data_IF_674437056790
#
_entry.id   IF_674437056790
#
_cell.length_a   1.000
_cell.length_b   1.000
_cell.length_c   1.000
_cell.angle_alpha   90.00
_cell.angle_beta   90.00
_cell.angle_gamma   90.00
#
_symmetry.space_group_name_H-M   'P 1'
#
loop_
_entity.id
_entity.type
_entity.pdbx_description
1 polymer ?
#
# COMPACT_ATOMS: atom_id res chain seq x y z
N UNK A 1 61.21 -69.59 24.76
CA UNK A 1 62.51 -69.26 24.15
C UNK A 1 61.55 -69.14 22.56
N UNK A 2 62.53 -67.81 21.26
CA UNK A 2 61.99 -66.66 20.80
C UNK A 2 60.86 -67.25 19.56
N UNK A 3 60.11 -66.15 19.37
CA UNK A 3 60.26 -65.23 18.14
C UNK A 3 60.72 -65.57 17.12
N UNK A 4 60.23 -65.64 15.37
CA UNK A 4 60.27 -64.36 14.41
C UNK A 4 58.63 -63.79 13.79
N UNK A 5 58.88 -62.34 13.58
CA UNK A 5 57.33 -61.15 12.74
C UNK A 5 58.49 -60.90 11.90
N UNK A 6 58.14 -60.32 10.90
CA UNK A 6 57.03 -59.71 10.26
C UNK A 6 55.90 -60.54 8.63
N UNK A 7 55.33 -60.09 8.38
CA UNK A 7 55.20 -58.33 8.03
C UNK A 7 53.49 -58.32 7.72
N UNK A 8 52.72 -56.97 8.07
CA UNK A 8 51.92 -56.28 7.03
C UNK A 8 50.66 -57.09 6.33
N UNK A 9 49.21 -56.15 6.85
CA UNK A 9 48.75 -55.67 6.23
C UNK A 9 47.45 -54.86 7.03
N UNK A 10 46.73 -53.38 6.07
CA UNK A 10 46.19 -52.45 6.75
C UNK A 10 45.15 -52.04 5.30
N UNK A 11 44.17 -52.35 5.60
CA UNK A 11 42.79 -51.24 6.25
C UNK A 11 42.17 -51.96 6.83
N UNK A 12 40.59 -51.52 7.37
CA UNK A 12 39.73 -50.25 7.26
C UNK A 12 39.10 -49.75 8.27
N UNK A 13 38.70 -48.60 8.16
CA UNK A 13 37.99 -48.29 9.41
C UNK A 13 36.83 -47.27 9.02
N UNK A 14 35.39 -47.25 9.34
CA UNK A 14 34.46 -46.64 8.64
C UNK A 14 34.49 -45.58 9.61
N UNK A 15 33.77 -44.04 8.96
CA UNK A 15 33.42 -43.51 10.03
C UNK A 15 31.52 -43.61 9.96
N UNK A 16 31.05 -43.53 10.70
CA UNK A 16 29.68 -43.11 10.53
C UNK A 16 28.68 -41.79 10.54
N UNK A 17 28.77 -41.26 9.42
CA UNK A 17 28.00 -39.80 9.48
C UNK A 17 26.84 -39.96 9.73
N UNK A 18 26.60 -39.09 10.81
CA UNK A 18 25.71 -38.64 11.67
C UNK A 18 24.69 -37.73 11.02
N UNK A 19 23.44 -38.02 10.31
CA UNK A 19 22.87 -37.25 9.37
C UNK A 19 21.93 -35.69 10.07
N UNK A 20 22.20 -34.62 10.13
CA UNK A 20 21.93 -33.61 10.75
C UNK A 20 20.89 -32.96 9.38
N UNK A 21 19.70 -33.23 10.00
CA UNK A 21 19.07 -32.35 9.77
C UNK A 21 18.20 -31.29 9.80
N UNK A 22 19.25 -30.67 9.32
CA UNK A 22 19.04 -28.88 9.21
C UNK A 22 17.76 -28.88 8.05
N UNK A 23 17.00 -28.01 8.91
CA UNK A 23 15.47 -28.01 8.10
C UNK A 23 16.00 -26.92 6.59
N UNK A 24 16.36 -27.01 5.61
CA UNK A 24 16.60 -25.90 4.52
C UNK A 24 15.51 -24.82 4.55
N UNK A 25 15.45 -23.97 4.82
CA UNK A 25 14.73 -22.83 4.76
C UNK A 25 14.69 -22.29 3.43
N UNK A 26 14.06 -22.94 2.44
CA UNK A 26 13.96 -22.52 1.12
C UNK A 26 13.46 -21.52 1.67
N UNK A 27 14.35 -20.21 0.65
CA UNK A 27 13.53 -18.78 0.60
C UNK A 27 12.05 -19.02 0.21
N UNK A 28 11.23 -18.22 1.02
CA UNK A 28 10.05 -17.87 0.80
C UNK A 28 10.33 -17.08 -0.57
N UNK A 29 9.74 -17.58 -2.08
CA UNK A 29 9.69 -16.68 -3.37
C UNK A 29 8.65 -16.15 -2.97
N UNK A 30 8.75 -14.87 -2.91
CA UNK A 30 7.91 -14.40 -2.95
C UNK A 30 7.85 -13.31 -4.40
N UNK A 31 6.78 -13.59 -4.93
CA UNK A 31 6.38 -13.59 -6.32
C UNK A 31 5.99 -11.72 -6.44
N UNK A 32 6.52 -11.11 -6.33
CA UNK A 32 6.68 -9.41 -5.70
C UNK A 32 6.77 -8.63 -7.29
N UNK A 33 6.26 -8.55 -8.00
CA UNK A 33 5.68 -7.57 -9.19
C UNK A 33 5.86 -6.19 -8.53
N UNK A 34 7.46 -5.49 -8.31
CA UNK A 34 7.62 -4.37 -8.43
C UNK A 34 8.73 -3.87 -9.64
N UNK A 35 7.53 -4.22 -10.72
CA UNK A 35 8.33 -3.66 -11.62
C UNK A 35 7.82 -1.81 -12.29
N UNK A 36 9.29 -1.17 -12.00
CA UNK A 36 9.10 0.63 -12.00
C UNK A 36 8.91 0.38 -13.42
N UNK A 37 7.67 0.98 -13.42
CA UNK A 37 7.27 0.99 -14.87
C UNK A 37 8.13 2.02 -15.82
N UNK A 38 8.60 1.44 -16.81
CA UNK A 38 9.37 2.78 -17.39
C UNK A 38 8.88 3.38 -17.79
N UNK A 39 9.32 5.06 -17.59
CA UNK A 39 8.64 6.13 -18.32
C UNK A 39 9.02 6.32 -20.03
N UNK A 40 7.69 5.40 -20.63
CA UNK A 40 7.51 5.05 -21.61
C UNK A 40 8.31 6.27 -22.76
N UNK A 41 9.47 5.52 -23.36
CA UNK A 41 9.75 5.81 -24.66
C UNK A 41 8.51 5.88 -25.80
N UNK A 42 7.61 6.96 -25.52
CA UNK A 42 6.69 7.43 -26.18
C UNK A 42 7.56 8.57 -27.42
N UNK A 43 7.39 9.18 -28.30
CA UNK A 43 7.24 10.07 -29.27
C UNK A 43 7.10 11.14 -27.99
N UNK A 44 8.06 12.40 -28.18
CA UNK A 44 7.85 13.50 -26.68
C UNK A 44 6.83 13.80 -26.84
N UNK A 45 5.93 14.07 -27.63
CA UNK A 45 4.38 15.06 -27.68
C UNK A 45 3.42 14.32 -27.47
N UNK A 46 3.07 12.25 -27.19
CA UNK A 46 2.11 12.07 -26.88
C UNK A 46 1.69 12.12 -25.21
N UNK A 47 0.36 12.90 -25.29
CA UNK A 47 0.10 13.25 -23.95
C UNK A 47 -0.79 12.40 -23.20
N UNK A 48 -0.28 11.86 -22.41
CA UNK A 48 -0.60 10.81 -21.62
C UNK A 48 -1.98 11.56 -20.84
N UNK A 49 -3.17 10.84 -20.98
CA UNK A 49 -4.56 11.51 -19.97
C UNK A 49 -5.35 11.04 -19.32
N UNK A 50 -4.70 11.20 -18.12
CA UNK A 50 -5.64 10.36 -16.90
C UNK A 50 -6.77 11.23 -16.56
N UNK A 51 -7.93 10.58 -16.94
CA UNK A 51 -9.25 11.33 -16.62
C UNK A 51 -10.41 11.03 -15.90
N UNK A 52 -10.36 11.86 -14.30
CA UNK A 52 -10.79 11.62 -13.57
C UNK A 52 -12.65 12.12 -13.15
N UNK A 53 -13.25 10.89 -13.58
CA UNK A 53 -14.39 11.35 -14.03
C UNK A 53 -15.03 11.44 -12.39
N UNK A 54 -15.16 12.56 -11.66
CA UNK A 54 -16.10 13.56 -10.30
C UNK A 54 -17.47 12.79 -10.71
N UNK A 55 -18.32 12.20 -10.25
CA UNK A 55 -19.98 12.43 -10.21
C UNK A 55 -20.57 13.53 -9.51
N UNK A 56 -19.97 14.38 -9.13
CA UNK A 56 -20.46 15.40 -8.51
C UNK A 56 -19.52 16.34 -8.78
N UNK A 57 -20.13 18.20 -8.69
CA UNK A 57 -19.16 19.38 -8.81
C UNK A 57 -18.17 19.34 -7.51
N UNK A 58 -18.89 19.13 -6.57
CA UNK A 58 -18.53 19.04 -4.75
C UNK A 58 -17.08 17.86 -5.23
N UNK A 59 -17.12 16.78 -5.59
CA UNK A 59 -16.08 15.46 -5.61
C UNK A 59 -15.53 16.14 -6.24
N UNK A 60 -15.26 17.29 -8.29
CA UNK A 60 -14.03 17.84 -8.74
C UNK A 60 -13.45 18.96 -8.21
N UNK A 61 -14.24 19.73 -6.85
CA UNK A 61 -13.60 20.44 -6.08
C UNK A 61 -12.73 20.43 -5.18
N UNK A 62 -12.94 19.13 -4.38
CA UNK A 62 -12.16 18.73 -3.50
C UNK A 62 -10.71 17.83 -4.39
N UNK A 63 -10.91 16.99 -5.37
CA UNK A 63 -10.16 16.86 -6.32
C UNK A 63 -8.79 17.91 -7.19
N UNK A 64 -9.69 18.87 -7.77
CA UNK A 64 -8.84 19.77 -8.12
C UNK A 64 -7.34 20.53 -7.31
N UNK A 65 -6.28 20.58 -8.05
CA UNK A 65 -5.15 21.23 -7.96
C UNK A 65 -5.14 22.23 -6.88
N UNK A 66 -4.50 21.90 -6.04
CA UNK A 66 -4.19 22.81 -5.11
C UNK A 66 -2.77 23.41 -4.45
N UNK A 67 -1.45 23.51 -5.41
CA UNK A 67 -0.76 24.26 -5.87
C UNK A 67 -1.07 24.95 -6.98
N UNK A 68 -0.67 25.85 -6.91
CA UNK A 68 -0.73 27.35 -8.03
C UNK A 68 0.48 26.83 -8.97
N UNK A 69 1.67 26.49 -8.45
CA UNK A 69 2.72 26.32 -9.36
C UNK A 69 3.80 25.15 -8.57
N UNK A 70 4.09 24.06 -9.16
CA UNK A 70 5.06 23.03 -8.87
C UNK A 70 6.96 23.66 -8.32
N UNK A 71 7.45 23.30 -6.93
CA UNK A 71 8.64 23.94 -7.40
C UNK A 71 9.50 22.96 -5.68
N UNK A 72 10.78 22.99 -5.67
CA UNK A 72 11.48 22.81 -5.23
C UNK A 72 11.08 22.15 -3.72
N UNK A 73 9.60 22.61 -3.23
CA UNK A 73 9.24 22.31 -1.97
C UNK A 73 7.87 21.98 -1.77
N UNK A 74 7.29 21.80 -2.66
CA UNK A 74 5.73 21.41 -2.88
C UNK A 74 5.34 20.90 -3.56
N UNK A 75 4.60 19.62 -3.48
CA UNK A 75 3.96 18.54 -3.87
C UNK A 75 2.53 18.66 -3.28
N UNK A 76 1.57 18.00 -4.42
CA UNK A 76 0.59 17.15 -4.41
C UNK A 76 0.18 15.48 -5.01
N UNK A 77 -0.29 15.37 -4.34
CA UNK A 77 -0.67 13.73 -5.09
C UNK A 77 -2.48 12.97 -4.72
N UNK A 78 -2.53 12.41 -5.98
CA UNK A 78 -3.89 11.73 -5.96
C UNK A 78 -3.81 10.80 -6.11
N UNK A 79 -4.15 9.91 -4.53
CA UNK A 79 -3.96 8.46 -4.27
C UNK A 79 -5.14 7.66 -4.75
N UNK A 80 -5.42 6.67 -5.56
CA UNK A 80 -6.44 5.60 -5.51
C UNK A 80 -5.98 4.23 -5.13
N UNK A 81 -7.04 3.26 -4.85
CA UNK A 81 -6.85 1.87 -4.74
C UNK A 81 -8.18 0.84 -4.63
N UNK A 82 -7.82 0.20 -4.82
CA UNK A 82 -8.45 -1.36 -4.49
C UNK A 82 -8.34 -1.98 -3.54
N UNK A 83 -8.45 -3.14 -3.24
CA UNK A 83 -8.70 -4.36 -2.50
C UNK A 83 -9.55 -5.35 -2.63
N UNK A 84 -9.11 -6.43 -3.33
CA UNK A 84 -10.46 -7.49 -3.90
C UNK A 84 -11.07 -8.22 -2.32
N UNK A 85 -12.43 -8.39 -2.92
CA UNK A 85 -13.35 -8.31 -1.70
C UNK A 85 -13.24 -9.62 -0.51
N UNK A 86 -12.65 -11.09 -1.47
CA UNK A 86 -12.26 -11.83 -0.90
C UNK A 86 -11.11 -12.59 -0.90
N UNK A 87 -10.23 -11.98 -1.33
CA UNK A 87 -8.17 -12.03 -1.53
C UNK A 87 -7.58 -10.88 -0.70
N UNK A 88 -6.89 -11.26 0.21
CA UNK A 88 -6.67 -10.37 1.01
C UNK A 88 -5.02 -9.90 0.18
N UNK A 89 -4.40 -10.74 -0.64
CA UNK A 89 -3.20 -10.58 -1.38
C UNK A 89 -3.74 -9.90 -2.62
N UNK A 90 -4.87 -9.54 -3.23
CA UNK A 90 -5.03 -8.90 -4.37
C UNK A 90 -5.38 -7.69 -4.48
N UNK A 91 -5.03 -6.54 -4.52
CA UNK A 91 -5.13 -4.99 -4.45
C UNK A 91 -4.75 -4.44 -5.35
N UNK A 92 -4.40 -3.31 -6.30
CA UNK A 92 -4.11 -2.19 -7.04
C UNK A 92 -3.95 -0.97 -6.46
N UNK A 93 -2.78 -0.36 -6.49
CA UNK A 93 -2.86 1.05 -6.38
C UNK A 93 -2.59 2.20 -7.52
N UNK A 94 -2.71 3.05 -7.38
CA UNK A 94 -2.76 4.01 -8.57
C UNK A 94 -2.14 5.55 -8.01
N UNK A 95 -1.20 6.02 -8.04
CA UNK A 95 -0.80 7.39 -7.14
C UNK A 95 -0.32 8.43 -8.63
N UNK A 96 -1.17 9.34 -8.50
CA UNK A 96 -0.42 10.65 -9.77
C UNK A 96 -0.02 11.54 -8.70
N UNK A 97 1.43 11.89 -9.00
CA UNK A 97 2.14 13.11 -8.46
C UNK A 97 2.27 14.11 -9.29
N UNK A 98 2.32 15.52 -8.51
CA UNK A 98 2.74 16.60 -8.92
C UNK A 98 3.60 17.32 -7.98
N UNK A 99 4.91 17.08 -7.87
CA UNK A 99 5.97 17.03 -7.02
C UNK A 99 7.73 16.74 -7.92
N UNK A 100 8.16 17.86 -7.19
CA UNK A 100 9.66 17.57 -7.71
C UNK A 100 10.51 16.86 -7.33
N UNK A 101 11.35 16.16 -7.21
CA UNK A 101 12.16 15.21 -6.42
C UNK A 101 12.93 15.97 -5.14
N UNK A 102 12.95 16.65 -5.11
CA UNK A 102 13.69 17.85 -4.13
C UNK A 102 12.28 18.10 -2.57
N UNK A 103 10.99 17.69 -3.32
CA UNK A 103 9.65 17.93 -2.49
C UNK A 103 9.05 16.60 -1.73
N UNK A 104 9.01 15.55 -2.28
CA UNK A 104 8.99 14.33 -2.18
C UNK A 104 9.41 12.90 -2.42
N UNK A 105 9.92 12.00 -1.21
CA UNK A 105 11.30 10.92 -0.98
C UNK A 105 11.27 10.08 -1.92
N UNK A 106 9.74 9.47 -2.16
CA UNK A 106 9.96 8.06 -3.48
C UNK A 106 9.50 8.84 -5.00
N UNK A 107 10.01 10.38 -5.12
CA UNK A 107 9.93 10.80 -6.35
C UNK A 107 11.09 9.96 -7.16
N UNK A 108 10.82 10.04 -8.49
CA UNK A 108 12.04 9.34 -9.95
C UNK A 108 13.23 9.95 -9.36
N UNK A 109 14.23 9.61 -8.93
CA UNK A 109 15.38 10.17 -8.56
C UNK A 109 16.63 11.03 -9.87
N UNK A 110 15.81 10.77 -10.94
CA UNK A 110 16.56 10.95 -12.28
C UNK A 110 15.62 11.37 -13.40
N UNK A 111 14.03 12.52 -12.53
CA UNK A 111 13.00 12.60 -12.92
C UNK A 111 13.05 13.52 -13.67
N UNK A 112 13.10 14.44 -15.01
CA UNK A 112 13.16 15.48 -15.41
C UNK A 112 11.53 16.13 -15.80
N UNK A 113 9.86 15.48 -15.32
CA UNK A 113 9.24 15.84 -15.45
C UNK A 113 8.90 15.90 -13.63
N UNK A 114 8.09 17.02 -13.28
CA UNK A 114 7.30 17.15 -11.79
C UNK A 114 5.97 16.51 -12.13
N UNK A 115 5.49 16.06 -13.32
CA UNK A 115 4.22 14.90 -13.50
C UNK A 115 5.24 14.03 -13.13
N UNK A 116 4.46 12.99 -12.40
CA UNK A 116 4.80 11.22 -12.50
C UNK A 116 3.35 10.35 -12.17
N UNK A 117 3.59 8.99 -11.98
CA UNK A 117 2.71 8.27 -11.47
C UNK A 117 3.62 7.31 -11.08
N UNK A 118 2.98 6.21 -9.87
CA UNK A 118 2.95 4.97 -9.74
C UNK A 118 1.73 4.34 -9.93
N UNK A 119 1.99 2.67 -10.56
CA UNK A 119 0.95 1.84 -10.24
C UNK A 119 1.82 0.36 -9.61
N UNK A 120 1.14 0.11 -8.40
CA UNK A 120 1.71 -1.24 -7.99
C UNK A 120 0.30 -1.83 -7.85
N UNK A 121 0.34 -3.25 -8.04
CA UNK A 121 -0.41 -4.26 -8.88
C UNK A 121 0.23 -5.51 -7.34
N UNK A 122 -0.95 -6.11 -6.77
CA UNK A 122 -0.09 -7.14 -5.58
C UNK A 122 -1.05 -8.17 -6.24
N UNK A 123 -0.20 -9.35 -6.78
CA UNK A 123 -1.07 -10.62 -7.03
C UNK A 123 -1.24 -12.02 -6.10
N UNK A 124 -2.12 -12.67 -5.78
CA UNK A 124 -2.31 -14.05 -5.05
C UNK A 124 -1.05 -15.32 -5.77
N UNK A 125 -0.50 -16.10 -5.32
CA UNK A 125 0.44 -16.55 -5.47
C UNK A 125 -0.05 -17.87 -6.55
N UNK A 126 1.05 -17.76 -7.87
CA UNK A 126 0.38 -18.72 -8.51
C UNK A 126 0.55 -19.72 -8.46
N UNK A 127 0.04 -21.14 -8.87
CA UNK A 127 -0.34 -22.69 -8.63
C UNK A 127 0.83 -22.60 -8.71
N UNK A 128 1.45 -23.96 -7.95
CA UNK A 128 2.72 -24.49 -7.78
C UNK A 128 2.69 -25.73 -8.82
N UNK A 129 2.84 -25.00 -10.13
CA UNK A 129 2.81 -25.75 -11.36
C UNK A 129 2.72 -25.49 -12.51
N UNK A 130 2.66 -24.16 -13.00
CA UNK A 130 3.06 -24.30 -14.48
C UNK A 130 4.19 -22.58 -14.52
N UNK A 131 4.67 -22.20 -13.03
CA UNK A 131 5.54 -20.85 -12.97
C UNK A 131 6.79 -21.26 -12.71
N UNK A 132 7.31 -21.94 -13.70
CA UNK A 132 9.19 -22.14 -13.75
C UNK A 132 9.84 -20.74 -13.75
N UNK A 133 11.17 -21.04 -13.41
CA UNK A 133 11.85 -19.74 -12.84
C UNK A 133 11.37 -18.53 -13.63
N UNK A 134 11.64 -17.52 -13.19
CA UNK A 134 11.98 -16.43 -13.92
C UNK A 134 12.55 -15.22 -13.11
N UNK A 135 13.34 -15.55 -12.58
CA UNK A 135 14.72 -14.38 -12.09
C UNK A 135 14.76 -13.54 -13.41
N UNK A 136 14.35 -12.07 -13.30
CA UNK A 136 14.72 -11.29 -14.65
C UNK A 136 15.22 -9.84 -13.87
N UNK A 137 16.35 -10.34 -13.29
CA UNK A 137 16.75 -8.87 -12.94
C UNK A 137 16.89 -8.45 -14.17
N UNK A 138 16.38 -6.89 -14.30
CA UNK A 138 16.28 -6.08 -15.57
C UNK A 138 17.65 -5.54 -16.05
N UNK A 139 18.55 -6.47 -15.94
CA UNK A 139 20.06 -6.23 -16.01
C UNK A 139 20.17 -5.82 -17.22
N UNK A 140 19.65 -5.77 -18.18
CA UNK A 140 19.79 -5.37 -19.74
C UNK A 140 20.17 -6.49 -20.83
N UNK A 141 20.37 -6.11 -22.27
CA UNK A 141 20.47 -6.16 -23.57
C UNK A 141 19.30 -7.05 -23.72
N UNK A 142 18.59 -6.54 -24.77
CA UNK A 142 18.35 -7.15 -26.12
C UNK A 142 17.05 -7.84 -26.62
N UNK A 143 16.17 -7.66 -27.18
CA UNK A 143 14.89 -8.56 -27.99
C UNK A 143 14.22 -7.57 -28.31
N UNK A 144 13.77 -7.40 -29.44
CA UNK A 144 12.34 -7.03 -30.25
C UNK A 144 11.49 -6.64 -29.32
N UNK A 145 11.27 -5.24 -29.30
CA UNK A 145 10.16 -4.18 -29.48
C UNK A 145 8.67 -4.64 -29.61
N UNK A 146 8.41 -5.03 -28.66
CA UNK A 146 6.63 -4.53 -28.06
C UNK A 146 7.13 -3.43 -27.02
N UNK A 147 6.05 -2.21 -26.89
CA UNK A 147 5.95 -1.44 -25.62
C UNK A 147 4.83 -2.37 -24.80
N UNK A 148 4.95 -2.53 -23.55
CA UNK A 148 4.18 -2.57 -22.50
C UNK A 148 2.91 -1.97 -22.44
N UNK A 149 2.05 -2.61 -23.00
CA UNK A 149 0.59 -1.71 -23.18
C UNK A 149 -0.12 -2.03 -21.91
N UNK A 150 -0.07 -1.10 -21.40
CA UNK A 150 -0.29 -0.19 -19.76
C UNK A 150 -1.87 0.16 -19.78
N UNK A 151 -2.95 -0.43 -20.10
CA UNK A 151 -4.37 0.25 -20.07
C UNK A 151 -4.91 -0.15 -18.30
N UNK A 152 -5.27 0.91 -17.80
CA UNK A 152 -5.30 0.96 -16.11
C UNK A 152 -6.60 1.59 -16.08
N UNK A 153 -7.43 0.92 -15.37
CA UNK A 153 -8.86 1.25 -15.53
C UNK A 153 -9.39 0.60 -13.84
N UNK A 154 -9.37 1.90 -13.02
CA UNK A 154 -9.64 1.58 -11.50
C UNK A 154 -11.38 2.93 -11.75
N UNK A 155 -12.47 2.02 -11.46
CA UNK A 155 -13.89 2.74 -11.44
C UNK A 155 -14.43 2.83 -10.15
N UNK A 156 -15.46 3.32 -10.13
CA UNK A 156 -16.29 3.00 -9.25
C UNK A 156 -17.31 3.41 -9.97
N UNK A 157 -19.00 2.58 -9.33
CA UNK A 157 -20.02 3.06 -9.55
C UNK A 157 -20.66 4.50 -8.96
N UNK A 158 -20.79 5.56 -9.71
CA UNK A 158 -21.13 6.54 -8.82
C UNK A 158 -22.56 6.91 -7.69
N UNK A 159 -23.09 5.46 -7.88
CA UNK A 159 -24.55 5.18 -7.07
C UNK A 159 -23.65 4.71 -5.71
N UNK A 160 -22.14 3.96 -5.70
CA UNK A 160 -21.77 3.05 -4.83
C UNK A 160 -20.85 3.39 -3.67
N UNK A 161 -20.38 4.94 -4.16
CA UNK A 161 -19.22 5.46 -3.26
C UNK A 161 -20.25 6.62 -2.23
N UNK A 162 -19.08 6.30 -1.16
CA UNK A 162 -19.66 7.00 0.50
C UNK A 162 -19.45 8.32 0.43
N UNK A 163 -19.92 8.93 1.14
CA UNK A 163 -19.18 10.92 0.70
C UNK A 163 -18.31 11.19 1.70
N UNK A 164 -17.69 12.26 0.48
CA UNK A 164 -16.51 12.75 1.34
C UNK A 164 -16.19 12.91 2.56
N UNK A 165 -15.25 12.85 3.02
CA UNK A 165 -14.48 13.22 4.12
C UNK A 165 -13.26 14.60 4.42
N UNK A 166 -13.65 15.36 4.67
CA UNK A 166 -11.99 16.17 5.69
C UNK A 166 -11.29 15.27 6.68
N UNK A 167 -10.25 15.87 7.39
CA UNK A 167 -9.99 15.31 8.77
C UNK A 167 -10.50 15.13 9.78
N UNK A 168 -11.82 16.44 9.73
CA UNK A 168 -12.49 17.05 10.80
C UNK A 168 -14.46 16.68 10.71
N UNK A 169 -14.40 16.00 9.58
CA UNK A 169 -16.27 16.07 9.01
C UNK A 169 -16.06 14.95 10.36
N UNK A 170 -17.68 15.33 10.56
CA UNK A 170 -18.34 14.37 11.82
C UNK A 170 -19.56 13.56 11.15
N UNK A 171 -20.48 12.88 11.75
CA UNK A 171 -21.26 12.41 11.05
C UNK A 171 -22.50 13.12 11.24
N UNK A 172 -22.21 14.50 11.45
CA UNK A 172 -23.26 15.41 11.27
C UNK A 172 -23.32 16.64 10.51
N UNK A 173 -21.87 16.92 10.38
CA UNK A 173 -21.21 18.31 10.03
C UNK A 173 -20.30 18.02 8.54
N UNK A 174 -20.31 18.60 7.38
CA UNK A 174 -18.84 18.14 6.81
C UNK A 174 -17.80 19.76 7.35
N UNK A 175 -16.56 19.25 7.57
CA UNK A 175 -15.94 20.33 7.96
C UNK A 175 -15.19 20.82 6.70
N UNK A 176 -15.26 22.56 6.07
CA UNK A 176 -14.44 22.59 4.65
C UNK A 176 -12.93 23.07 5.29
N UNK A 177 -12.39 22.46 6.58
CA UNK A 177 -10.92 22.82 6.76
C UNK A 177 -10.15 21.64 5.51
N UNK A 178 -9.05 22.17 4.68
CA UNK A 178 -8.71 20.65 3.99
C UNK A 178 -7.26 20.57 4.43
N UNK A 179 -7.38 20.09 5.78
CA UNK A 179 -5.82 20.82 6.23
C UNK A 179 -5.98 19.76 7.83
N UNK A 180 -4.87 18.31 7.79
CA UNK A 180 -4.61 17.86 8.82
C UNK A 180 -3.28 18.19 9.22
N UNK A 181 -3.33 18.94 10.34
CA UNK A 181 -1.81 19.38 11.42
C UNK A 181 -1.58 20.34 9.73
N UNK A 182 -0.28 20.33 9.88
CA UNK A 182 0.41 20.88 8.75
C UNK A 182 -0.05 20.32 7.00
N UNK A 183 -0.39 19.11 7.23
CA UNK A 183 -0.59 18.56 5.42
C UNK A 183 -1.96 19.26 5.40
N UNK A 184 -2.02 19.03 3.95
CA UNK A 184 -3.30 19.00 3.33
C UNK A 184 -3.77 17.83 2.97
N UNK A 185 -5.29 17.19 3.68
CA UNK A 185 -5.32 15.92 3.28
C UNK A 185 -6.97 15.83 2.81
N UNK A 186 -7.81 15.58 2.00
CA UNK A 186 -9.10 15.05 1.79
C UNK A 186 -9.40 14.01 1.21
N UNK A 187 -10.48 13.16 2.08
CA UNK A 187 -10.41 11.66 1.70
C UNK A 187 -11.85 11.69 1.22
N UNK A 188 -11.42 12.38 -0.80
CA UNK A 188 -12.81 11.89 -1.83
C UNK A 188 -13.52 10.77 -1.73
N UNK A 189 -12.98 9.22 -1.72
CA UNK A 189 -14.09 8.02 -1.41
C UNK A 189 -13.33 7.38 0.05
N UNK A 190 -13.93 7.95 0.91
CA UNK A 190 -13.78 6.78 2.07
C UNK A 190 -13.78 5.09 1.91
N UNK A 191 -14.67 5.24 1.09
CA UNK A 191 -15.19 3.59 0.65
C UNK A 191 -16.29 3.41 -0.37
N UNK A 192 -15.97 3.03 -1.43
CA UNK A 192 -16.69 2.80 -2.62
C UNK A 192 -16.60 1.12 -2.68
N UNK A 193 -17.55 0.83 -3.44
CA UNK A 193 -17.50 -0.95 -4.35
C UNK A 193 -16.34 -0.39 -5.70
N UNK A 194 -15.42 -0.87 -5.21
CA UNK A 194 -14.45 -0.71 -7.04
C UNK A 194 -14.62 -2.15 -7.51
N UNK A 195 -14.73 -1.72 -9.25
CA UNK A 195 -13.83 -2.76 -9.98
C UNK A 195 -12.50 -2.55 -10.75
N UNK A 196 -11.85 -3.33 -10.97
CA UNK A 196 -10.05 -2.69 -11.33
C UNK A 196 -10.09 -3.70 -12.89
N UNK A 197 -9.91 -3.49 -13.69
CA UNK A 197 -9.53 -3.96 -15.37
C UNK A 197 -8.29 -3.24 -15.47
N UNK A 198 -7.28 -4.16 -15.38
CA UNK A 198 -5.88 -3.85 -15.76
C UNK A 198 -5.12 -4.76 -16.72
N UNK A 199 -4.10 -4.23 -17.52
CA UNK A 199 -3.48 -5.30 -18.46
C UNK A 199 -2.04 -5.11 -17.58
N UNK A 200 -1.50 -5.95 -16.82
CA UNK A 200 0.28 -6.14 -15.97
C UNK A 200 1.23 -7.00 -16.92
N UNK A 201 2.15 -6.46 -17.64
CA UNK A 201 3.23 -7.61 -18.41
C UNK A 201 2.44 -8.09 -19.52
N UNK A 202 1.20 -8.41 -19.87
CA UNK A 202 0.45 -9.22 -20.83
C UNK A 202 -0.41 -9.61 -20.08
N UNK A 203 -0.60 -10.03 -18.96
CA UNK A 203 -1.43 -10.46 -18.22
C UNK A 203 -2.69 -9.73 -17.62
N UNK A 204 -3.90 -10.68 -17.88
CA UNK A 204 -5.08 -9.58 -17.74
C UNK A 204 -5.15 -9.66 -15.80
N UNK A 205 -5.69 -8.49 -14.94
CA UNK A 205 -5.77 -8.29 -13.70
C UNK A 205 -7.14 -7.18 -13.15
N UNK A 206 -8.38 -8.61 -13.17
CA UNK A 206 -9.43 -8.09 -13.31
C UNK A 206 -10.29 -8.80 -11.47
N UNK A 207 -10.51 -7.58 -10.58
CA UNK A 207 -11.61 -7.82 -9.57
C UNK A 207 -12.38 -7.20 -9.65
N UNK A 208 -13.51 -7.41 -8.59
CA UNK A 208 -14.21 -6.23 -7.59
C UNK A 208 -13.86 -6.79 -6.22
N UNK A 209 -13.87 -5.50 -5.19
CA UNK A 209 -13.43 -5.02 -4.49
C UNK A 209 -13.58 -4.03 -3.40
N UNK A 210 -13.28 -3.20 -2.90
CA UNK A 210 -13.03 -2.29 -1.86
C UNK A 210 -12.15 -1.02 -2.16
N UNK A 211 -12.63 -0.01 -2.39
CA UNK A 211 -11.31 1.27 -2.87
C UNK A 211 -11.52 2.37 -2.45
N UNK A 212 -10.60 3.15 -2.14
CA UNK A 212 -10.16 4.50 -1.74
C UNK A 212 -10.07 5.21 -2.65
N UNK A 213 -10.19 6.69 -2.23
CA UNK A 213 -9.44 7.72 -3.12
C UNK A 213 -9.31 8.90 -2.08
N UNK A 214 -8.10 9.28 -2.10
CA UNK A 214 -7.61 10.89 -1.37
C UNK A 214 -7.28 11.50 -1.91
N UNK A 215 -7.05 12.59 -1.45
CA UNK A 215 -5.78 13.86 -2.44
C UNK A 215 -4.79 14.58 -1.18
N UNK A 216 -3.26 14.63 -1.11
CA UNK A 216 -2.73 15.19 -0.38
C UNK A 216 -1.86 16.45 -0.87
N UNK A 217 -1.59 17.12 -0.18
CA UNK A 217 -0.51 17.99 -0.45
C UNK A 217 0.23 18.81 0.61
N UNK A 218 1.22 19.75 -0.11
CA UNK A 218 1.83 20.69 0.90
C UNK A 218 2.99 21.59 -0.08
N UNK A 219 2.98 23.30 0.48
CA UNK A 219 4.06 23.90 0.06
C UNK A 219 5.34 23.51 0.63
N UNK A 220 5.62 22.78 1.57
CA UNK A 220 6.88 22.55 2.55
C UNK A 220 7.02 21.19 1.76
N UNK A 221 8.58 20.51 1.88
CA UNK A 221 9.04 19.05 1.26
C UNK A 221 8.36 18.92 2.39
N UNK A 222 8.28 16.93 2.32
CA UNK A 222 7.23 16.39 3.23
C UNK A 222 8.34 15.69 4.02
N UNK A 223 9.94 15.63 3.78
CA UNK A 223 11.04 15.56 5.08
C UNK A 223 10.48 16.55 6.38
N UNK A 224 9.99 17.67 5.96
CA UNK A 224 10.18 19.08 6.92
C UNK A 224 8.64 18.53 7.55
N UNK A 225 7.65 18.21 7.16
CA UNK A 225 6.97 18.06 7.84
C UNK A 225 6.28 16.59 8.83
N UNK A 226 6.54 15.59 7.90
CA UNK A 226 6.22 14.41 8.85
C UNK A 226 7.57 13.69 9.36
N UNK A 227 7.60 13.22 10.76
CA UNK A 227 8.45 12.20 11.19
C UNK A 227 8.12 10.95 10.59
N UNK A 228 6.54 10.30 11.26
CA UNK A 228 6.02 9.48 11.08
C UNK A 228 4.55 9.15 10.98
N UNK A 229 3.68 8.35 10.00
CA UNK A 229 2.53 8.54 9.62
C UNK A 229 2.17 6.79 9.39
N UNK A 230 0.68 6.55 10.25
CA UNK A 230 0.00 5.57 9.84
C UNK A 230 -1.06 5.95 9.00
N UNK A 231 -1.60 4.96 7.79
CA UNK A 231 -2.55 5.22 7.17
C UNK A 231 -3.18 4.01 6.87
N UNK A 232 -4.83 4.10 6.59
CA UNK A 232 -5.20 3.12 5.94
C UNK A 232 -6.43 2.82 5.83
N UNK A 233 -7.30 2.19 4.92
CA UNK A 233 -8.38 1.57 5.07
C UNK A 233 -8.38 -0.02 5.15
N UNK A 234 -9.99 -0.39 5.80
CA UNK A 234 -10.62 -1.35 5.93
C UNK A 234 -11.77 -1.87 5.63
N UNK A 235 -12.09 -3.12 5.33
CA UNK A 235 -13.51 -3.68 5.02
C UNK A 235 -13.53 -4.70 6.28
N UNK A 236 -14.78 -5.13 6.81
CA UNK A 236 -14.95 -5.96 7.60
C UNK A 236 -16.34 -6.37 8.22
N UNK A 237 -16.90 -7.57 7.90
CA UNK A 237 -18.55 -7.53 8.19
C UNK A 237 -19.75 -6.59 7.28
N UNK A 238 -20.34 -5.70 8.55
CA UNK A 238 -20.71 -4.31 7.48
C UNK A 238 -20.22 -3.33 7.29
N UNK A 239 -18.54 -3.17 7.96
CA UNK A 239 -17.82 -2.06 8.67
C UNK A 239 -16.74 -1.55 7.43
N UNK A 240 -16.51 -0.40 7.38
CA UNK A 240 -15.15 0.23 6.55
C UNK A 240 -14.83 1.38 7.50
N UNK A 241 -13.39 1.14 7.78
CA UNK A 241 -12.73 1.68 8.07
C UNK A 241 -11.94 2.62 7.77
N UNK A 242 -11.47 4.00 8.40
CA UNK A 242 -10.67 4.62 7.78
C UNK A 242 -9.86 5.26 8.46
N UNK A 243 -8.46 5.48 8.24
CA UNK A 243 -7.64 6.21 9.64
C UNK A 243 -6.14 6.73 9.01
N UNK A 244 -5.88 7.86 9.31
CA UNK A 244 -4.86 8.57 9.74
C UNK A 244 -4.57 9.09 10.66
N UNK A 245 -2.73 9.28 11.19
CA UNK A 245 -2.31 9.22 12.31
C UNK A 245 -0.90 9.82 11.89
N UNK A 246 -0.29 11.12 12.34
CA UNK A 246 0.83 11.81 11.25
C UNK A 246 1.69 12.21 12.86
N UNK A 247 2.42 11.83 13.10
CA UNK A 247 3.57 12.74 14.36
C UNK A 247 4.33 13.60 13.52
N UNK A 248 4.02 14.92 13.67
CA UNK A 248 4.63 16.00 12.99
C UNK A 248 6.47 15.99 13.51
N UNK A 249 7.70 16.40 12.45
CA UNK A 249 8.79 16.37 12.34
C UNK A 249 9.47 17.29 14.05
N UNK A 250 8.69 18.02 14.11
CA UNK A 250 9.32 18.93 15.30
C UNK A 250 7.86 18.46 16.55
N UNK A 251 6.73 17.69 16.63
CA UNK A 251 5.96 17.38 17.44
C UNK A 251 6.09 15.93 18.45
N UNK A 252 5.45 16.15 19.43
CA UNK A 252 5.48 14.78 19.78
C UNK A 252 4.00 14.09 20.35
N UNK A 253 2.68 14.91 20.08
CA UNK A 253 1.40 14.54 19.96
C UNK A 253 1.07 14.43 18.40
N UNK A 254 0.31 13.29 17.89
CA UNK A 254 0.15 12.92 16.73
C UNK A 254 -1.16 14.02 16.47
N UNK A 255 -1.23 14.39 15.28
CA UNK A 255 -2.29 14.71 14.31
C UNK A 255 -3.41 13.17 14.06
N UNK A 256 -4.54 13.05 14.38
CA UNK A 256 -5.37 12.56 13.76
C UNK A 256 -6.18 12.63 12.54
N UNK A 257 -7.01 11.60 12.30
CA UNK A 257 -8.37 11.64 11.32
C UNK A 257 -8.66 10.34 10.80
N UNK A 258 -10.33 9.84 11.94
CA UNK A 258 -10.44 8.76 11.24
C UNK A 258 -12.10 8.30 11.24
N UNK A 259 -12.43 7.76 10.51
CA UNK A 259 -14.09 7.15 10.62
C UNK A 259 -14.34 5.77 10.62
N UNK A 260 -15.41 5.52 11.09
CA UNK A 260 -16.28 4.14 11.11
C UNK A 260 -17.21 4.79 10.10
N UNK A 261 -17.53 3.44 9.29
CA UNK A 261 -19.43 3.61 8.44
C UNK A 261 -20.06 2.38 8.72
N UNK A 262 -20.58 2.07 9.17
CA UNK A 262 -21.72 0.68 9.65
C UNK A 262 -22.63 1.07 8.11
N UNK A 263 -22.98 -0.04 7.13
CA UNK A 263 -23.55 -0.20 5.96
C UNK A 263 -23.46 0.95 4.89
N UNK A 264 -22.65 1.66 5.24
CA UNK A 264 -22.17 3.06 4.50
C UNK A 264 -22.42 4.18 5.03
N UNK A 265 -23.33 3.94 5.99
CA UNK A 265 -23.83 5.37 7.32
C UNK A 265 -22.28 5.47 8.74
N UNK A 266 -21.96 6.64 8.45
CA UNK A 266 -21.57 7.22 9.22
C UNK A 266 -21.44 7.14 10.57
N UNK A 267 -20.65 6.34 11.05
CA UNK A 267 -21.04 5.88 13.29
C UNK A 267 -19.87 6.58 13.92
N UNK A 268 -19.22 6.62 13.75
CA UNK A 268 -17.40 7.28 13.89
C UNK A 268 -17.22 8.70 12.74
N UNK A 269 -16.93 9.63 13.30
CA UNK A 269 -16.05 10.54 12.38
C UNK A 269 -15.39 11.76 12.84
N UNK A 270 -14.04 11.98 12.79
CA UNK A 270 -13.73 13.33 13.35
C UNK A 270 -11.69 12.93 13.38
N UNK A 271 -11.26 14.54 14.24
CA UNK A 271 -10.13 14.72 13.75
C UNK A 271 -9.73 14.85 15.59
N UNK A 272 -10.00 14.76 16.75
CA UNK A 272 -9.91 15.16 17.93
C UNK A 272 -8.62 14.04 18.65
N UNK A 273 -7.66 14.79 19.38
CA UNK A 273 -6.65 14.15 19.95
C UNK A 273 -7.24 12.56 20.96
N UNK A 274 -6.48 11.62 19.90
CA UNK A 274 -6.75 10.30 20.29
C UNK A 274 -7.88 9.85 19.86
N UNK A 275 -8.69 10.37 18.66
CA UNK A 275 -9.96 9.75 17.87
C UNK A 275 -9.60 7.58 17.48
N UNK A 276 -8.20 8.00 16.87
CA UNK A 276 -7.83 6.63 16.82
C UNK A 276 -6.34 6.96 17.87
N UNK A 277 -5.68 5.66 17.77
CA UNK A 277 -4.45 4.99 18.21
C UNK A 277 -4.06 4.46 17.38
N UNK A 278 -2.87 4.43 16.31
CA UNK A 278 -2.06 3.65 15.62
C UNK A 278 -0.65 2.95 16.19
N UNK A 279 -0.14 1.47 16.16
CA UNK A 279 0.85 0.74 16.62
C UNK A 279 1.07 -0.29 15.80
N UNK A 280 2.71 -0.67 15.42
CA UNK A 280 3.35 -1.86 15.13
C UNK A 280 2.66 -2.80 16.16
N UNK A 281 2.64 -3.80 15.51
CA UNK A 281 2.49 -4.99 16.69
C UNK A 281 3.29 -6.43 16.11
N UNK A 282 3.76 -7.14 17.21
CA UNK A 282 4.38 -8.80 16.84
C UNK A 282 2.94 -9.59 16.83
N UNK A 283 3.04 -9.86 15.08
CA UNK A 283 2.08 -11.20 15.26
C UNK A 283 2.62 -12.24 14.56
N UNK A 284 2.44 -13.87 14.69
CA UNK A 284 2.59 -14.65 14.57
C UNK A 284 2.53 -15.61 12.91
N UNK A 285 1.52 -15.23 12.77
CA UNK A 285 0.83 -15.13 11.45
C UNK A 285 1.08 -13.78 10.28
N UNK A 286 1.47 -12.82 10.57
CA UNK A 286 2.14 -11.87 9.49
C UNK A 286 3.35 -11.98 9.30
N UNK A 287 3.89 -11.76 8.23
CA UNK A 287 4.91 -11.58 7.42
C UNK A 287 6.12 -10.09 7.98
N UNK A 288 6.03 -10.14 9.16
CA UNK A 288 6.84 -9.14 9.74
C UNK A 288 6.18 -7.74 10.12
N UNK A 289 5.08 -7.61 8.91
CA UNK A 289 4.12 -6.04 9.43
C UNK A 289 2.59 -6.12 9.63
N UNK A 290 2.38 -5.72 10.96
CA UNK A 290 1.16 -5.89 11.30
C UNK A 290 1.24 -4.45 12.30
N UNK A 291 -0.39 -4.09 12.49
CA UNK A 291 -0.66 -2.89 13.30
C UNK A 291 -2.16 -3.14 13.82
N UNK A 292 -2.22 -2.70 15.42
CA UNK A 292 -3.23 -2.52 15.97
C UNK A 292 -3.83 -0.93 15.50
N UNK A 293 -5.30 -1.15 15.30
CA UNK A 293 -5.62 0.07 15.38
C UNK A 293 -7.29 0.07 16.53
N UNK A 294 -6.92 1.13 17.12
CA UNK A 294 -8.19 1.32 18.59
C UNK A 294 -8.79 3.06 18.27
N UNK A 295 -9.77 2.53 18.09
CA UNK A 295 -10.81 3.94 18.38
C UNK A 295 -11.63 3.68 19.41
N UNK A 296 -12.88 4.40 18.89
CA UNK A 296 -13.96 4.59 20.57
C UNK A 296 -15.27 3.42 19.76
N UNK A 297 -14.89 2.42 20.42
CA UNK A 297 -15.37 1.08 20.36
C UNK A 297 -14.94 0.75 19.37
N UNK A 298 -13.36 0.31 18.72
CA UNK A 298 -13.00 -0.29 17.71
C UNK A 298 -11.57 -0.55 18.15
N UNK A 299 -11.39 -1.72 18.21
CA UNK A 299 -10.22 -2.91 18.11
C UNK A 299 -9.47 -3.88 17.04
N UNK A 300 -9.14 -3.35 16.14
CA UNK A 300 -8.91 -4.22 15.41
C UNK A 300 -6.98 -4.56 14.97
N UNK A 301 -6.74 -5.81 14.17
CA UNK A 301 -5.48 -5.98 14.01
C UNK A 301 -5.47 -6.00 12.42
N UNK A 302 -4.46 -5.31 11.80
CA UNK A 302 -4.62 -5.79 10.55
C UNK A 302 -3.23 -6.39 10.19
N UNK A 303 -3.34 -7.20 9.68
CA UNK A 303 -1.97 -8.44 9.59
C UNK A 303 -1.90 -8.20 8.31
N UNK A 304 -0.63 -8.15 7.87
CA UNK A 304 0.26 -7.65 6.19
C UNK A 304 0.56 -9.46 5.43
N UNK A 305 -0.15 -9.61 4.78
CA UNK A 305 -0.40 -10.83 3.86
C UNK A 305 0.66 -10.47 2.75
N UNK A 306 0.71 -9.70 2.02
CA UNK A 306 1.58 -8.88 0.60
C UNK A 306 1.91 -7.32 1.29
N UNK A 307 3.33 -7.07 0.68
CA UNK A 307 3.43 -6.03 1.00
C UNK A 307 3.80 -5.24 -1.04
N UNK A 308 3.21 -4.39 -0.86
CA UNK A 308 2.45 -3.54 -2.12
C UNK A 308 3.38 -2.65 -2.58
N UNK A 309 4.29 -1.82 -1.99
CA UNK A 309 5.48 -0.80 -2.60
C UNK A 309 5.77 -0.87 -0.78
N UNK A 310 7.24 -0.38 -0.88
CA UNK A 310 8.06 -0.03 -0.21
C UNK A 310 9.24 0.46 -0.76
N UNK A 311 10.06 1.20 0.28
CA UNK A 311 11.72 1.30 -0.34
C UNK A 311 12.59 0.44 1.15
N UNK A 312 11.91 -0.36 1.85
CA UNK A 312 13.10 -1.20 2.59
C UNK A 312 13.57 -0.83 3.86
N UNK A 313 13.21 0.91 4.14
CA UNK A 313 13.89 1.83 5.17
C UNK A 313 12.90 2.45 5.69
N UNK A 314 12.18 3.17 5.36
CA UNK A 314 11.03 4.58 5.52
C UNK A 314 9.96 4.70 5.17
N UNK A 315 9.47 3.96 4.21
CA UNK A 315 8.03 3.67 3.34
C UNK A 315 7.43 1.93 3.20
N UNK A 316 6.48 1.86 3.56
CA UNK A 316 6.13 0.40 3.70
C UNK A 316 4.55 0.24 4.10
N UNK A 317 4.24 -0.17 2.41
CA UNK A 317 2.54 -0.33 2.15
C UNK A 317 2.42 -1.70 1.96
N UNK A 318 1.11 -1.77 2.55
CA UNK A 318 0.75 -3.37 2.93
C UNK A 318 -0.68 -3.92 2.37
N UNK A 319 -0.66 -4.88 1.65
CA UNK A 319 -2.67 -5.25 1.85
C UNK A 319 -2.53 -6.43 2.63
N UNK A 320 -3.30 -7.04 3.19
CA UNK A 320 -3.37 -7.34 4.31
C UNK A 320 -5.19 -8.13 5.38
N UNK A 321 -5.09 -9.04 6.13
CA UNK A 321 -6.48 -9.05 6.31
C UNK A 321 -6.90 -8.15 7.53
N UNK A 322 -7.76 -8.19 7.70
CA UNK A 322 -8.54 -7.55 9.23
C UNK A 322 -9.00 -8.55 10.14
N UNK A 323 -8.91 -8.58 11.51
CA UNK A 323 -9.91 -9.13 12.83
C UNK A 323 -9.50 -8.52 13.72
N UNK A 324 -10.83 -8.61 14.67
CA UNK A 324 -11.14 -7.97 16.21
C UNK A 324 -12.37 -7.76 16.31
N UNK A 325 -12.41 -6.47 16.96
CA UNK A 325 -13.80 -5.91 18.00
C UNK A 325 -14.31 -4.86 16.50
N UNK A 326 -15.60 -4.44 16.35
CA UNK A 326 -16.09 -3.30 16.08
C UNK A 326 -17.63 -2.91 16.49
N UNK A 327 -17.71 -2.06 17.31
CA UNK A 327 -18.77 -1.52 17.83
C UNK A 327 -19.54 -2.92 18.86
N UNK A 328 -18.74 -3.46 19.49
CA UNK A 328 -18.77 -4.72 20.27
C UNK A 328 -18.96 -5.98 19.72
N UNK A 329 -19.12 -6.30 18.76
CA UNK A 329 -19.29 -6.90 17.72
C UNK A 329 -17.80 -7.68 17.34
N UNK A 330 -17.85 -8.94 17.59
CA UNK A 330 -16.36 -9.79 16.85
C UNK A 330 -15.95 -10.08 15.36
N UNK A 331 -15.40 -9.29 14.91
CA UNK A 331 -15.15 -9.55 13.12
C UNK A 331 -14.22 -10.11 12.87
N UNK A 332 -13.75 -10.66 11.81
CA UNK A 332 -12.69 -11.41 11.24
C UNK A 332 -12.87 -11.64 9.91
N UNK A 333 -11.82 -12.00 9.07
CA UNK A 333 -11.31 -12.13 7.78
C UNK A 333 -11.70 -11.09 6.59
N UNK A 334 -11.81 -10.09 7.45
CA UNK A 334 -12.04 -8.84 6.11
C UNK A 334 -10.60 -8.62 5.24
N UNK A 335 -10.74 -7.72 4.43
CA UNK A 335 -9.49 -7.06 3.76
C UNK A 335 -8.92 -5.48 4.21
N UNK A 336 -7.75 -4.95 3.57
CA UNK A 336 -7.62 -4.37 4.37
C UNK A 336 -6.33 -3.33 3.42
N UNK A 337 -6.02 -1.77 2.67
CA UNK A 337 -4.96 -1.41 2.55
C UNK A 337 -4.07 -0.25 3.44
N UNK A 338 -3.11 -0.54 3.92
CA UNK A 338 -2.48 0.04 5.06
C UNK A 338 -1.06 0.33 4.83
N UNK A 339 -0.61 1.60 5.33
CA UNK A 339 0.74 2.00 5.48
C UNK A 339 1.84 2.32 6.25
N UNK A 340 2.88 2.60 6.71
CA UNK A 340 3.64 3.63 7.39
C UNK A 340 4.87 4.07 6.74
N UNK A 341 4.80 5.64 7.43
CA UNK A 341 6.12 6.41 6.24
C UNK A 341 7.10 6.31 8.08
N UNK A 342 8.31 6.09 8.26
CA UNK A 342 8.92 6.47 9.31
C UNK A 342 10.35 6.91 8.77
N UNK A 343 10.68 8.53 9.15
CA UNK A 343 11.80 9.27 8.92
C UNK A 343 12.58 9.68 9.96
#
# INVERSE_FOLDING_TARGET
MPLPIPPFSIPLLLPLLLLLLTPTLLPQVHSQYISPIPALPLPTNTPITATYHAPTPFLSELSAPKLSAVNASAFEWWYFDAVAAHNPNLSAVVTFFTSSPAAFPLAPRNGSSVVWSYVYVSLPDAPAGEGGDRDREGGGSGGNGGSPHLDVWVGWEGSRATAPRTPCTTSQRFDPSLRLGSLGWVNIVPHAKATVDLIVDGEEVKFEGYGYHDKNWSERPFHSLVKKWFWGHAHVGPYSLVWFQETPLNATIPVASASVLQDGVTVLSGCEAGIVSVQRVSHAAASGFAVEVVMRGVRVTMLGTREVAGDGQHFFRWTGTVDGEVLGQKVNGGVAVFEEFDL
#
